data_IF_579252537919
#
_entry.id   IF_579252537919
#
_cell.length_a   1.000
_cell.length_b   1.000
_cell.length_c   1.000
_cell.angle_alpha   90.00
_cell.angle_beta   90.00
_cell.angle_gamma   90.00
#
_symmetry.space_group_name_H-M   'P 1'
#
loop_
_entity.id
_entity.type
_entity.pdbx_description
1 polymer ?
#
# COMPACT_ATOMS: atom_id res chain seq x y z
N UNK A 1 -7.37 12.44 -32.70
CA UNK A 1 -7.20 10.30 -32.76
C UNK A 1 -7.56 10.04 -31.31
N UNK A 2 -8.49 9.40 -31.38
CA UNK A 2 -9.23 8.78 -29.97
C UNK A 2 -7.91 7.86 -29.56
N UNK A 3 -6.94 8.07 -28.28
CA UNK A 3 -6.40 6.88 -27.58
C UNK A 3 -6.90 5.25 -27.89
N UNK A 4 -6.37 4.74 -28.57
CA UNK A 4 -6.47 3.37 -28.39
C UNK A 4 -6.73 2.54 -27.02
N UNK A 5 -8.31 2.29 -26.92
CA UNK A 5 -8.07 1.35 -26.01
C UNK A 5 -7.40 0.11 -25.67
N UNK A 6 -6.70 -0.15 -24.60
CA UNK A 6 -5.80 -1.18 -24.05
C UNK A 6 -6.91 -2.31 -23.59
N UNK A 7 -7.39 -2.87 -24.31
CA UNK A 7 -8.01 -3.93 -23.58
C UNK A 7 -7.21 -5.28 -22.91
N UNK A 8 -6.82 -4.94 -22.42
CA UNK A 8 -5.65 -6.17 -21.46
C UNK A 8 -6.71 -6.70 -20.62
N UNK A 9 -6.52 -8.44 -21.33
CA UNK A 9 -7.38 -9.40 -21.25
C UNK A 9 -7.80 -9.82 -19.37
N UNK A 10 -8.55 -10.05 -18.86
CA UNK A 10 -8.81 -10.15 -17.43
C UNK A 10 -7.95 -11.17 -16.90
N UNK A 11 -6.34 -11.12 -16.31
CA UNK A 11 -6.03 -12.13 -15.89
C UNK A 11 -6.82 -13.19 -14.69
N UNK A 12 -6.59 -14.09 -14.90
CA UNK A 12 -7.09 -15.77 -13.87
C UNK A 12 -6.59 -15.67 -12.51
N UNK A 13 -7.20 -14.80 -11.64
CA UNK A 13 -6.74 -15.13 -10.28
C UNK A 13 -6.16 -16.63 -9.11
N UNK A 14 -5.35 -16.92 -9.21
CA UNK A 14 -4.78 -18.11 -8.24
C UNK A 14 -6.04 -18.48 -7.34
N UNK A 15 -6.46 -17.49 -6.47
CA UNK A 15 -7.78 -17.89 -5.52
C UNK A 15 -8.67 -18.30 -6.27
N UNK A 16 -8.64 -18.21 -7.17
CA UNK A 16 -10.37 -18.64 -7.65
C UNK A 16 -10.65 -20.40 -7.72
N UNK A 17 -9.44 -21.43 -6.86
CA UNK A 17 -9.61 -23.10 -7.08
C UNK A 17 -10.84 -22.95 -5.58
N UNK A 18 -11.15 -22.18 -5.01
CA UNK A 18 -12.68 -22.35 -3.85
C UNK A 18 -13.37 -21.06 -3.31
N UNK A 19 -13.45 -20.12 -4.13
CA UNK A 19 -13.98 -18.99 -3.76
C UNK A 19 -15.38 -18.97 -4.90
N UNK A 20 -16.82 -18.72 -4.20
CA UNK A 20 -17.95 -18.59 -4.43
C UNK A 20 -17.97 -17.43 -5.23
N UNK A 21 -19.17 -17.28 -6.81
CA UNK A 21 -19.17 -15.44 -7.41
C UNK A 21 -19.82 -14.78 -6.77
N UNK A 22 -18.58 -13.96 -6.50
CA UNK A 22 -19.10 -12.22 -6.64
C UNK A 22 -19.93 -12.07 -7.92
N UNK A 23 -20.84 -10.76 -7.50
CA UNK A 23 -21.68 -10.09 -8.80
C UNK A 23 -20.35 -9.74 -9.59
N UNK A 24 -19.90 -10.45 -10.71
CA UNK A 24 -18.84 -10.06 -11.76
C UNK A 24 -18.55 -8.82 -12.04
N UNK A 25 -19.66 -8.01 -11.81
CA UNK A 25 -18.97 -6.31 -11.62
C UNK A 25 -18.42 -5.93 -10.99
N UNK A 26 -18.23 -5.88 -9.52
CA UNK A 26 -17.48 -5.43 -8.49
C UNK A 26 -15.87 -5.50 -8.76
N UNK A 27 -15.97 -7.50 -9.06
CA UNK A 27 -14.70 -7.67 -8.95
C UNK A 27 -13.94 -7.38 -10.57
N UNK A 28 -14.75 -7.06 -11.67
CA UNK A 28 -14.53 -6.64 -12.57
C UNK A 28 -14.03 -4.95 -12.46
N UNK A 29 -14.82 -4.25 -12.29
CA UNK A 29 -14.35 -2.74 -11.52
C UNK A 29 -13.42 -2.87 -10.57
N UNK A 30 -13.15 -3.72 -10.03
CA UNK A 30 -11.86 -3.52 -8.65
C UNK A 30 -10.39 -4.37 -9.32
N UNK A 31 -10.93 -5.25 -10.87
CA UNK A 31 -9.63 -5.28 -11.04
C UNK A 31 -8.91 -4.28 -12.09
N UNK A 32 -10.12 -3.71 -12.99
CA UNK A 32 -9.50 -2.09 -14.01
C UNK A 32 -8.58 -1.71 -13.43
N UNK A 33 -7.30 -1.73 -14.07
CA UNK A 33 -6.09 -0.88 -13.42
C UNK A 33 -5.88 -0.03 -15.24
N UNK A 34 -6.57 0.11 -16.01
CA UNK A 34 -6.81 1.17 -16.93
C UNK A 34 -5.69 2.28 -17.01
N UNK A 35 -6.57 2.85 -15.46
CA UNK A 35 -6.18 4.27 -15.23
C UNK A 35 -4.48 4.49 -14.86
N UNK A 36 -4.13 4.03 -14.10
CA UNK A 36 -2.62 3.47 -13.49
C UNK A 36 -1.44 4.02 -14.18
N UNK A 37 -1.55 3.91 -15.69
CA UNK A 37 -0.87 5.02 -16.53
C UNK A 37 -0.85 5.91 -16.33
N UNK A 38 -2.43 6.73 -15.99
CA UNK A 38 -2.23 7.77 -16.50
C UNK A 38 -1.86 8.41 -14.73
N UNK A 39 -2.46 7.79 -13.68
CA UNK A 39 -2.75 8.29 -12.35
C UNK A 39 -1.65 7.42 -11.28
N UNK A 40 -1.08 6.95 -11.60
CA UNK A 40 -0.18 5.89 -10.63
C UNK A 40 -1.07 5.19 -10.04
N UNK A 41 -1.02 5.20 -8.94
CA UNK A 41 -1.60 3.82 -7.99
C UNK A 41 -2.73 4.79 -7.26
N UNK A 42 -2.55 5.74 -7.77
CA UNK A 42 -3.48 6.67 -6.29
C UNK A 42 -5.19 6.70 -7.59
N UNK A 43 -6.16 6.70 -6.38
CA UNK A 43 -7.46 7.06 -7.07
C UNK A 43 -7.42 7.88 -8.10
N UNK A 44 -8.16 7.84 -9.12
CA UNK A 44 -8.75 7.47 -10.89
C UNK A 44 -8.83 8.90 -10.95
N UNK A 45 -8.52 10.18 -10.16
CA UNK A 45 -7.99 11.70 -9.43
C UNK A 45 -8.12 12.09 -8.58
N UNK A 46 -7.32 13.48 -8.49
CA UNK A 46 -7.76 13.99 -6.82
C UNK A 46 -9.26 14.46 -6.73
N UNK A 47 -9.98 14.37 -7.93
CA UNK A 47 -11.90 15.00 -7.34
C UNK A 47 -12.37 13.45 -7.44
N UNK A 48 -11.66 12.25 -7.15
CA UNK A 48 -12.56 10.78 -7.12
C UNK A 48 -12.56 10.66 -5.77
N UNK A 49 -11.30 11.16 -5.18
CA UNK A 49 -11.12 10.81 -3.24
C UNK A 49 -12.81 10.78 -2.84
N UNK A 50 -13.33 9.94 -2.90
CA UNK A 50 -15.21 10.11 -2.24
C UNK A 50 -15.02 10.77 -0.94
N UNK A 51 -15.60 11.52 -0.02
CA UNK A 51 -15.78 12.03 1.22
C UNK A 51 -16.43 11.77 2.23
N UNK A 52 -17.47 11.39 1.38
CA UNK A 52 -19.15 11.06 1.69
C UNK A 52 -19.66 10.28 1.42
N UNK A 53 -20.02 8.99 2.25
CA UNK A 53 -21.13 7.82 2.35
C UNK A 53 -22.46 8.24 2.16
N UNK A 54 -23.39 7.54 1.11
CA UNK A 54 -24.86 7.64 1.12
C UNK A 54 -25.44 7.55 2.73
N UNK A 55 -26.79 8.38 2.26
CA UNK A 55 -27.17 8.59 4.04
C UNK A 55 -27.27 7.39 4.83
N UNK A 56 -27.74 6.41 3.66
CA UNK A 56 -27.85 4.68 4.66
C UNK A 56 -26.55 4.92 5.49
N UNK A 57 -25.56 4.84 4.86
CA UNK A 57 -24.35 4.30 6.20
C UNK A 57 -23.78 5.69 6.73
N UNK A 58 -24.41 6.75 6.98
CA UNK A 58 -23.63 7.90 7.94
C UNK A 58 -23.50 7.63 9.14
N UNK A 59 -24.16 6.95 9.92
CA UNK A 59 -23.46 6.07 11.12
C UNK A 59 -21.78 5.81 10.94
N UNK A 60 -21.53 4.97 9.91
CA UNK A 60 -20.25 4.56 10.22
C UNK A 60 -19.20 5.90 9.72
N UNK A 61 -19.42 6.61 9.31
CA UNK A 61 -18.49 7.99 9.12
C UNK A 61 -18.88 9.17 10.29
N UNK A 62 -20.11 8.70 11.23
CA UNK A 62 -20.40 9.59 12.29
C UNK A 62 -19.42 9.17 13.17
N UNK A 63 -19.26 7.97 13.64
CA UNK A 63 -18.61 7.30 14.43
C UNK A 63 -17.02 7.02 14.28
N UNK A 64 -16.83 7.53 13.02
CA UNK A 64 -15.23 7.49 13.02
C UNK A 64 -14.97 9.18 13.34
N UNK A 65 -16.34 10.25 12.83
CA UNK A 65 -15.66 11.23 13.11
C UNK A 65 -15.56 11.63 14.67
N UNK A 66 -16.54 10.59 15.53
CA UNK A 66 -16.31 10.52 16.78
C UNK A 66 -15.03 10.42 17.32
N UNK A 67 -14.67 9.33 16.72
CA UNK A 67 -13.59 8.92 17.25
C UNK A 67 -12.25 9.61 17.21
N UNK A 68 -12.31 10.60 15.88
CA UNK A 68 -11.19 11.77 16.10
C UNK A 68 -11.31 13.04 16.47
N UNK A 69 -12.55 13.14 17.36
CA UNK A 69 -12.90 14.33 17.92
C UNK A 69 -13.18 14.18 19.65
N UNK A 70 -13.33 12.95 20.03
CA UNK A 70 -13.44 12.71 20.87
C UNK A 70 -12.22 12.04 21.35
N UNK A 71 -10.99 12.27 21.98
CA UNK A 71 -9.69 11.89 22.02
C UNK A 71 -9.12 10.52 22.45
N UNK A 72 -9.82 9.29 21.75
CA UNK A 72 -10.07 7.91 21.64
C UNK A 72 -8.47 8.27 21.54
N UNK A 73 -7.49 7.59 22.24
CA UNK A 73 -5.95 7.49 22.57
C UNK A 73 -5.87 5.78 22.00
N UNK A 74 -4.72 5.27 22.11
CA UNK A 74 -3.77 4.13 22.25
C UNK A 74 -3.88 3.28 23.59
N UNK A 75 -4.48 2.28 23.59
CA UNK A 75 -4.87 1.46 24.92
C UNK A 75 -5.80 2.46 25.91
N UNK A 76 -6.71 2.97 25.53
CA UNK A 76 -7.39 4.31 26.63
C UNK A 76 -8.31 3.99 27.20
N UNK A 77 -8.34 3.75 28.68
CA UNK A 77 -9.05 3.40 29.84
C UNK A 77 -10.17 4.36 29.95
N UNK A 78 -9.93 5.03 29.41
CA UNK A 78 -11.10 6.44 29.88
C UNK A 78 -12.39 6.19 29.59
N UNK A 79 -13.55 6.45 30.58
CA UNK A 79 -15.15 6.43 30.15
C UNK A 79 -15.42 7.14 28.80
N UNK A 80 -14.59 8.24 28.40
CA UNK A 80 -14.97 8.67 27.12
C UNK A 80 -14.66 7.02 26.22
N UNK A 81 -13.52 7.07 25.89
CA UNK A 81 -13.13 5.86 25.27
C UNK A 81 -13.78 4.72 24.94
N UNK A 82 -14.39 4.12 26.37
CA UNK A 82 -15.13 2.49 26.47
C UNK A 82 -16.61 3.14 25.78
N UNK A 83 -17.12 4.87 26.40
CA UNK A 83 -18.51 5.24 25.76
C UNK A 83 -18.20 5.38 24.12
N UNK A 84 -17.60 5.29 23.60
CA UNK A 84 -17.23 5.47 22.20
C UNK A 84 -17.36 4.28 21.60
N UNK A 85 -16.42 2.93 22.56
CA UNK A 85 -16.08 1.39 22.19
C UNK A 85 -17.91 0.78 21.97
N UNK A 86 -18.38 1.26 23.27
CA UNK A 86 -19.67 0.84 23.68
C UNK A 86 -20.86 1.33 22.54
N UNK A 87 -20.47 2.34 22.07
CA UNK A 87 -21.20 2.99 20.82
C UNK A 87 -21.14 2.07 19.70
N UNK A 88 -19.87 1.49 19.23
CA UNK A 88 -19.33 0.49 18.08
C UNK A 88 -20.16 -0.72 18.46
N UNK A 89 -20.27 -1.22 19.72
CA UNK A 89 -21.15 -2.52 19.93
C UNK A 89 -22.04 -2.42 20.05
N UNK A 90 -23.20 -1.17 19.90
CA UNK A 90 -24.58 -0.90 19.86
C UNK A 90 -24.59 -0.22 18.29
N UNK A 91 -23.69 -0.06 17.60
CA UNK A 91 -23.93 -0.10 15.92
C UNK A 91 -25.13 -0.60 15.30
N UNK A 92 -25.96 -0.17 14.83
CA UNK A 92 -26.71 -0.95 14.15
C UNK A 92 -26.52 -1.61 12.45
N UNK A 93 -26.55 -2.87 12.35
CA UNK A 93 -26.27 -3.79 11.83
C UNK A 93 -27.00 -3.01 10.14
N UNK A 94 -25.97 -2.96 8.98
CA UNK A 94 -26.58 -2.46 8.19
C UNK A 94 -25.44 -3.11 7.11
N UNK A 95 -26.24 -3.78 6.15
CA UNK A 95 -25.94 -4.53 5.29
C UNK A 95 -25.21 -3.81 4.12
N UNK A 96 -23.89 -4.11 3.32
CA UNK A 96 -23.11 -3.49 2.58
C UNK A 96 -23.52 -4.26 0.88
N UNK A 97 -24.47 -4.99 0.57
CA UNK A 97 -25.00 -5.80 -0.49
C UNK A 97 -25.33 -4.41 -1.46
N UNK A 98 -26.06 -3.61 -0.79
CA UNK A 98 -26.82 -2.60 -2.07
C UNK A 98 -25.16 -1.69 -2.76
N UNK A 99 -24.21 -1.24 -1.60
CA UNK A 99 -23.28 -1.03 -1.87
C UNK A 99 -22.17 -1.75 -3.19
N UNK A 100 -22.37 -2.98 -2.47
CA UNK A 100 -21.40 -4.07 -3.38
C UNK A 100 -21.67 -4.13 -5.28
N UNK A 101 -23.44 -4.21 -4.94
CA UNK A 101 -24.27 -4.38 -6.21
C UNK A 101 -24.19 -3.58 -7.17
N UNK A 102 -23.95 -2.15 -6.65
CA UNK A 102 -23.73 -0.76 -7.34
C UNK A 102 -22.25 -0.90 -8.31
N UNK A 103 -21.67 -1.54 -7.73
CA UNK A 103 -20.03 -1.57 -7.95
C UNK A 103 -19.58 0.10 -7.92
N UNK A 104 -19.84 1.01 -7.46
CA UNK A 104 -19.12 2.16 -7.51
C UNK A 104 -17.62 2.09 -6.70
N UNK A 105 -17.19 2.13 -7.62
CA UNK A 105 -15.94 1.86 -6.56
C UNK A 105 -14.99 3.22 -5.64
N UNK A 106 -15.42 4.02 -6.13
CA UNK A 106 -14.79 5.25 -4.94
C UNK A 106 -15.82 5.13 -3.68
N UNK A 107 -17.32 4.75 -3.92
CA UNK A 107 -18.17 4.24 -2.41
C UNK A 107 -17.59 3.25 -1.65
N UNK A 108 -17.34 2.40 -2.69
CA UNK A 108 -16.93 0.93 -1.87
C UNK A 108 -15.22 1.64 -1.44
N UNK A 109 -14.23 1.79 -1.85
CA UNK A 109 -13.35 2.46 -1.13
C UNK A 109 -13.22 3.06 0.21
N UNK A 110 -14.67 4.00 -0.49
CA UNK A 110 -14.53 5.03 0.60
C UNK A 110 -15.14 3.98 2.20
N UNK A 111 -16.61 3.30 1.84
CA UNK A 111 -17.25 2.55 2.87
C UNK A 111 -16.10 2.02 3.83
N UNK A 112 -15.04 1.16 2.84
CA UNK A 112 -14.17 -0.19 3.29
C UNK A 112 -13.35 0.74 4.66
N UNK A 113 -12.70 1.89 3.94
CA UNK A 113 -11.82 3.05 4.34
C UNK A 113 -12.31 3.23 5.96
N UNK A 114 -13.55 3.15 5.83
CA UNK A 114 -14.14 4.33 7.12
C UNK A 114 -14.14 2.80 8.03
N UNK A 115 -14.79 2.08 8.06
CA UNK A 115 -14.83 0.73 8.92
C UNK A 115 -13.72 -0.08 8.83
N UNK A 116 -12.44 0.52 8.10
CA UNK A 116 -11.33 -0.25 8.64
C UNK A 116 -10.82 0.49 9.57
N UNK A 117 -10.81 2.12 9.79
CA UNK A 117 -10.37 2.89 10.56
C UNK A 117 -10.84 2.86 11.87
N UNK A 118 -12.50 2.29 11.96
CA UNK A 118 -12.91 2.11 12.98
C UNK A 118 -12.62 0.64 13.82
N UNK A 119 -12.27 -0.37 12.79
CA UNK A 119 -11.88 -1.53 13.91
C UNK A 119 -10.35 -1.01 14.33
N UNK A 120 -9.93 -0.52 13.73
CA UNK A 120 -8.26 0.48 14.09
C UNK A 120 -8.02 0.72 15.41
N UNK A 121 -9.55 1.81 15.19
CA UNK A 121 -9.89 2.95 16.72
C UNK A 121 -10.00 1.77 17.85
N UNK A 122 -11.07 0.91 17.44
CA UNK A 122 -11.42 -0.12 18.43
C UNK A 122 -10.69 -0.75 19.24
N UNK A 123 -9.76 -1.65 18.29
CA UNK A 123 -8.94 -2.63 18.78
C UNK A 123 -7.58 -1.82 19.20
N UNK A 124 -6.88 -0.91 18.98
CA UNK A 124 -5.97 -0.15 19.62
C UNK A 124 -6.35 0.84 20.86
N UNK A 125 -7.07 1.48 20.99
CA UNK A 125 -8.02 1.85 22.04
C UNK A 125 -8.07 0.77 23.40
N UNK A 126 -8.41 -0.35 23.11
CA UNK A 126 -8.68 -1.20 24.35
C UNK A 126 -7.45 -1.28 25.22
N UNK A 127 -7.87 -0.86 26.76
CA UNK A 127 -6.46 -1.22 27.59
C UNK A 127 -5.93 -1.83 27.54
N UNK A 128 -6.33 -2.93 27.30
CA UNK A 128 -5.17 -4.27 27.15
C UNK A 128 -5.08 -4.29 25.59
N UNK A 129 -3.48 -4.81 25.63
CA UNK A 129 -2.96 -4.99 24.15
C UNK A 129 -3.31 -6.74 24.48
N UNK A 130 -4.37 -6.99 22.77
CA UNK A 130 -5.19 -8.04 22.54
C UNK A 130 -4.29 -9.28 22.18
N UNK A 131 -4.48 -10.63 22.67
CA UNK A 131 -3.61 -12.21 23.21
C UNK A 131 -4.91 -12.81 22.61
N UNK A 132 -3.83 -14.26 22.03
CA UNK A 132 -4.60 -15.51 22.23
C UNK A 132 -5.91 -15.75 22.95
N UNK A 133 -5.05 -15.59 24.40
CA UNK A 133 -6.08 -15.64 25.44
C UNK A 133 -6.65 -14.54 25.96
N UNK A 134 -6.72 -13.50 25.38
CA UNK A 134 -7.04 -12.15 25.88
C UNK A 134 -8.00 -11.45 24.55
N UNK A 135 -8.63 -12.36 23.98
CA UNK A 135 -8.79 -11.66 22.46
C UNK A 135 -9.51 -10.55 22.10
N UNK A 136 -8.87 -9.75 20.98
CA UNK A 136 -9.81 -8.82 20.88
C UNK A 136 -11.79 -9.05 20.51
N UNK A 137 -12.68 -8.68 20.88
CA UNK A 137 -14.19 -9.26 20.41
C UNK A 137 -14.59 -7.73 19.10
N UNK A 138 -14.11 -7.83 18.02
CA UNK A 138 -14.99 -7.24 17.33
C UNK A 138 -16.40 -7.59 16.91
N UNK A 139 -17.53 -6.53 17.18
CA UNK A 139 -18.68 -6.90 17.04
C UNK A 139 -19.10 -7.19 15.68
N UNK A 140 -20.32 -7.72 15.26
CA UNK A 140 -21.15 -8.22 14.11
C UNK A 140 -21.32 -7.31 13.07
N UNK A 141 -21.77 -6.00 14.05
CA UNK A 141 -22.17 -4.74 13.02
C UNK A 141 -21.21 -4.16 12.51
N UNK A 142 -19.97 -4.35 13.04
CA UNK A 142 -18.49 -3.74 12.30
C UNK A 142 -17.50 -5.18 11.60
N UNK A 143 -17.53 -6.14 11.57
CA UNK A 143 -16.67 -7.06 11.51
C UNK A 143 -17.42 -7.84 10.53
N UNK A 144 -18.84 -7.81 10.09
CA UNK A 144 -19.18 -8.86 8.59
C UNK A 144 -19.29 -7.36 7.92
N UNK A 145 -19.92 -6.28 7.84
CA UNK A 145 -19.48 -5.43 6.85
C UNK A 145 -18.14 -4.76 5.91
N UNK A 146 -17.31 -5.01 6.90
CA UNK A 146 -15.77 -5.11 6.54
C UNK A 146 -15.48 -5.92 5.98
N UNK A 147 -15.65 -7.38 6.31
CA UNK A 147 -15.23 -8.70 5.55
C UNK A 147 -15.89 -8.63 4.13
N UNK A 148 -17.15 -8.61 3.92
CA UNK A 148 -18.01 -8.39 2.52
C UNK A 148 -17.21 -6.95 2.05
N UNK A 149 -17.01 -6.10 2.21
CA UNK A 149 -16.28 -4.83 1.20
C UNK A 149 -14.81 -5.47 1.31
N UNK A 150 -14.64 -5.59 2.29
CA UNK A 150 -12.81 -6.12 2.07
C UNK A 150 -12.77 -7.68 0.73
N UNK A 151 -13.38 -8.28 0.93
CA UNK A 151 -13.69 -9.43 -0.05
C UNK A 151 -13.85 -8.58 -1.70
N UNK A 152 -15.14 -8.14 -1.53
CA UNK A 152 -15.70 -7.24 -2.61
C UNK A 152 -14.35 -6.60 -3.39
N UNK A 153 -13.16 -6.33 -2.67
CA UNK A 153 -12.50 -5.68 -3.11
C UNK A 153 -11.14 -5.95 -3.21
N UNK A 154 -10.72 -7.53 -2.68
CA UNK A 154 -10.24 -8.72 -2.82
C UNK A 154 -8.92 -7.84 -1.93
N UNK A 155 -9.22 -6.85 -1.19
CA UNK A 155 -8.19 -6.79 0.20
C UNK A 155 -8.61 -7.27 1.71
N UNK A 156 -7.46 -7.80 2.77
CA UNK A 156 -7.22 -7.93 3.62
C UNK A 156 -8.36 -7.09 4.50
N UNK A 157 -8.80 -7.44 5.43
CA UNK A 157 -9.87 -6.37 6.27
C UNK A 157 -8.77 -5.93 8.12
N UNK A 158 -7.82 -5.27 7.59
CA UNK A 158 -6.99 -4.95 8.25
C UNK A 158 -6.58 -3.28 7.42
N UNK A 159 -6.01 -2.11 8.12
CA UNK A 159 -5.64 -1.13 7.41
C UNK A 159 -4.61 -1.36 6.45
N UNK A 160 -4.61 -1.01 5.47
CA UNK A 160 -3.16 -1.00 4.95
C UNK A 160 -2.77 0.10 4.37
N UNK A 161 -1.36 0.66 3.35
CA UNK A 161 -0.76 0.86 2.86
C UNK A 161 -1.74 1.90 2.11
N UNK A 162 -2.72 1.00 0.73
CA UNK A 162 -3.56 1.99 0.29
C UNK A 162 -4.74 2.74 1.56
N UNK A 163 -5.49 2.45 2.01
CA UNK A 163 -6.26 2.90 2.93
C UNK A 163 -5.69 4.42 3.80
N UNK A 164 -4.18 3.98 4.08
CA UNK A 164 -3.48 5.16 4.74
C UNK A 164 -2.85 6.41 3.88
N UNK A 165 -2.88 5.90 2.34
CA UNK A 165 -2.15 6.78 1.33
C UNK A 165 -2.63 7.39 0.15
N UNK A 166 -2.78 6.07 -0.48
CA UNK A 166 -3.76 6.05 -2.02
C UNK A 166 -5.29 6.71 -1.84
N UNK A 167 -6.22 6.40 -1.25
CA UNK A 167 -7.22 6.55 -0.91
C UNK A 167 -7.58 7.77 0.76
N UNK A 168 -6.53 8.41 0.85
CA UNK A 168 -6.41 8.88 2.31
C UNK A 168 -6.34 10.45 1.91
N UNK A 169 -6.82 11.06 0.99
CA UNK A 169 -6.76 12.17 0.60
C UNK A 169 -7.80 13.21 0.37
N UNK A 170 -7.84 14.23 0.23
CA UNK A 170 -8.68 15.40 -0.66
C UNK A 170 -7.94 16.72 -0.56
N UNK A 171 -8.77 17.16 -2.37
CA UNK A 171 -8.43 18.57 -2.30
C UNK A 171 -8.49 19.36 -1.18
N UNK A 172 -7.94 20.23 -0.77
CA UNK A 172 -8.43 21.45 -0.24
C UNK A 172 -8.77 22.61 -0.90
N UNK A 173 -9.75 23.10 -1.12
CA UNK A 173 -10.62 23.98 -1.75
C UNK A 173 -10.71 25.40 -1.13
N UNK A 174 -10.23 25.28 -0.01
CA UNK A 174 -10.21 26.43 1.19
C UNK A 174 -9.18 27.36 0.77
N UNK A 175 -8.41 27.08 0.10
CA UNK A 175 -6.81 27.43 -0.36
C UNK A 175 -6.47 28.01 -1.29
N UNK A 176 -7.18 28.53 -2.06
CA UNK A 176 -7.19 29.13 -3.75
C UNK A 176 -6.20 30.10 -3.63
N UNK A 177 -5.16 30.71 -2.58
CA UNK A 177 -3.96 31.57 -2.67
C UNK A 177 -2.66 30.08 -1.93
N UNK A 178 -2.48 29.31 -3.30
CA UNK A 178 -0.56 29.41 -3.54
C UNK A 178 -0.09 30.17 -4.42
N UNK A 179 1.20 30.04 -3.89
CA UNK A 179 2.30 30.95 -4.81
C UNK A 179 2.18 30.50 -5.88
N UNK A 180 2.23 29.39 -6.12
CA UNK A 180 2.36 28.39 -7.44
C UNK A 180 0.99 28.29 -8.31
N UNK A 181 0.06 28.12 -7.65
CA UNK A 181 -1.62 28.30 -8.48
C UNK A 181 -1.86 26.69 -8.23
N UNK A 182 -0.78 25.61 -7.20
CA UNK A 182 -1.40 24.22 -6.93
C UNK A 182 -1.87 23.99 -5.96
N UNK A 183 -3.35 23.62 -6.38
CA UNK A 183 -4.52 22.78 -4.71
C UNK A 183 -3.77 22.33 -3.67
N UNK A 184 -3.94 22.76 -2.44
CA UNK A 184 -2.90 21.56 -1.20
C UNK A 184 -3.92 20.85 -1.32
N UNK A 185 -3.24 19.57 -0.87
CA UNK A 185 -4.01 18.39 -0.45
C UNK A 185 -4.19 18.73 0.89
N UNK A 186 -5.18 18.09 1.52
CA UNK A 186 -5.11 17.30 2.92
C UNK A 186 -5.26 16.10 2.96
N UNK A 187 -5.46 15.57 4.44
CA UNK A 187 -5.35 13.88 5.17
C UNK A 187 -7.04 13.98 4.94
N UNK A 188 -7.48 12.79 4.63
CA UNK A 188 -8.99 12.80 5.49
C UNK A 188 -9.15 12.06 6.73
N UNK A 189 -8.39 10.57 6.89
CA UNK A 189 -8.47 10.07 8.34
C UNK A 189 -7.06 10.34 8.48
N UNK A 190 -6.91 10.01 10.23
CA UNK A 190 -5.72 10.45 11.20
C UNK A 190 -6.05 9.33 12.15
N UNK A 191 -5.05 8.80 12.68
CA UNK A 191 -5.36 7.97 14.14
C UNK A 191 -5.25 8.81 15.53
N UNK A 192 -3.84 9.06 15.39
CA UNK A 192 -3.16 10.32 16.85
C UNK A 192 -3.33 11.31 16.25
N UNK A 193 -4.21 11.86 15.37
CA UNK A 193 -4.53 13.43 15.64
C UNK A 193 -3.15 14.22 14.77
N UNK A 194 -2.09 14.13 15.04
CA UNK A 194 -0.83 14.90 14.97
C UNK A 194 -0.46 15.29 13.68
N UNK A 195 -0.23 16.56 13.48
CA UNK A 195 0.29 16.65 12.56
C UNK A 195 1.50 15.99 11.63
N UNK A 196 2.69 15.43 12.70
CA UNK A 196 3.13 14.37 12.22
C UNK A 196 3.16 13.26 11.34
N UNK A 197 1.73 12.36 11.58
CA UNK A 197 0.90 11.44 10.82
C UNK A 197 0.57 12.03 9.43
N UNK A 198 0.08 12.94 9.63
CA UNK A 198 -0.41 13.96 8.27
C UNK A 198 0.18 13.73 7.27
N UNK A 199 1.71 14.62 7.93
CA UNK A 199 2.75 14.96 6.94
C UNK A 199 3.37 13.85 6.76
N UNK A 200 3.69 12.59 7.68
CA UNK A 200 3.88 11.15 6.89
C UNK A 200 2.64 10.85 5.66
N UNK A 201 1.77 11.03 5.90
CA UNK A 201 0.89 10.49 4.43
C UNK A 201 1.11 11.22 3.50
N UNK A 202 1.11 12.43 3.57
CA UNK A 202 1.61 13.83 2.39
C UNK A 202 2.62 13.11 2.05
N UNK A 203 3.96 12.47 2.82
CA UNK A 203 4.99 12.32 1.92
C UNK A 203 4.92 11.47 1.06
N UNK A 204 3.88 10.46 1.58
CA UNK A 204 3.97 9.27 1.00
C UNK A 204 3.30 9.35 -0.30
N UNK A 205 1.96 10.26 -0.14
CA UNK A 205 1.12 10.49 -1.28
C UNK A 205 1.75 11.27 -2.06
N UNK A 206 2.84 12.30 -2.09
CA UNK A 206 3.84 12.98 -2.98
C UNK A 206 4.71 11.83 -3.57
N UNK A 207 5.26 10.99 -2.95
CA UNK A 207 5.95 9.92 -3.70
C UNK A 207 4.99 9.09 -5.03
N UNK A 208 3.57 8.71 -4.41
CA UNK A 208 3.07 8.07 -5.56
C UNK A 208 2.35 8.87 -6.47
N UNK A 209 2.13 9.55 -6.32
CA UNK A 209 2.31 11.16 -7.32
C UNK A 209 3.17 11.37 -8.22
N UNK A 210 4.29 10.91 -7.69
CA UNK A 210 5.49 11.24 -8.39
C UNK A 210 5.83 9.88 -9.22
N UNK A 211 5.56 9.23 -8.79
CA UNK A 211 5.12 7.53 -9.25
C UNK A 211 4.64 7.85 -10.77
N UNK A 212 3.60 8.34 -10.99
CA UNK A 212 2.78 8.86 -11.72
C UNK A 212 3.49 8.67 -13.31
N UNK A 213 4.67 9.73 -12.98
CA UNK A 213 5.46 9.70 -14.11
C UNK A 213 6.32 8.99 -14.50
N UNK A 214 6.79 8.28 -13.33
CA UNK A 214 7.88 7.17 -13.81
C UNK A 214 7.26 6.04 -14.59
N UNK A 215 5.73 5.56 -13.82
CA UNK A 215 5.04 4.37 -14.90
C UNK A 215 4.43 5.33 -16.54
N UNK A 216 4.54 6.98 -16.39
CA UNK A 216 4.51 6.80 -17.76
C UNK A 216 5.72 6.92 -18.58
N UNK A 217 7.05 7.26 -18.24
CA UNK A 217 8.13 6.68 -18.77
C UNK A 217 8.26 4.80 -19.26
N UNK A 218 7.92 4.41 -18.50
CA UNK A 218 7.79 3.18 -18.51
C UNK A 218 7.19 2.44 -19.58
N UNK A 219 5.69 3.39 -19.57
CA UNK A 219 4.95 2.90 -20.93
C UNK A 219 4.93 3.55 -22.43
N UNK A 220 5.67 4.73 -22.36
CA UNK A 220 6.48 5.18 -23.35
C UNK A 220 7.67 4.46 -23.60
N UNK A 221 8.43 3.13 -23.01
CA UNK A 221 9.59 2.73 -23.66
C UNK A 221 8.77 1.30 -23.76
N UNK A 222 8.22 0.97 -23.43
CA UNK A 222 6.98 -0.89 -23.77
C UNK A 222 6.99 -0.10 -24.70
N UNK A 223 5.91 1.11 -25.71
CA UNK A 223 5.07 1.63 -26.40
C UNK A 223 6.54 1.27 -27.82
N UNK A 224 7.56 2.15 -27.46
CA UNK A 224 8.64 2.24 -28.47
C UNK A 224 9.08 0.77 -28.68
N UNK A 225 9.29 -0.22 -27.41
CA UNK A 225 9.96 -1.26 -28.06
C UNK A 225 8.55 -2.72 -28.72
N UNK A 226 7.31 -2.63 -28.62
CA UNK A 226 6.59 -2.91 -29.65
C UNK A 226 6.35 -2.42 -30.74
N UNK A 227 6.85 -1.13 -30.91
CA UNK A 227 7.01 -0.62 -32.30
C UNK A 227 7.95 -1.32 -33.47
N UNK A 228 9.27 -1.05 -32.52
CA UNK A 228 10.49 -1.97 -33.11
C UNK A 228 10.49 -2.99 -33.78
N UNK A 229 9.51 -4.42 -32.77
CA UNK A 229 9.38 -5.44 -33.80
C UNK A 229 8.49 -5.84 -34.83
N UNK A 230 8.19 -4.64 -35.49
CA UNK A 230 7.79 -4.06 -36.55
C UNK A 230 8.35 -3.62 -37.78
N UNK A 231 9.13 -3.01 -37.44
CA UNK A 231 10.23 -2.36 -38.35
C UNK A 231 11.51 -2.44 -38.37
N UNK A 232 11.81 -2.68 -39.24
CA UNK A 232 13.41 -3.43 -39.22
C UNK A 232 14.32 -2.20 -39.89
N UNK A 233 13.98 -1.06 -40.34
CA UNK A 233 14.18 0.34 -41.39
C UNK A 233 15.25 1.01 -40.03
N UNK A 234 14.38 1.42 -39.14
CA UNK A 234 14.73 2.50 -38.28
C UNK A 234 15.74 2.08 -36.71
N UNK A 235 16.53 1.30 -36.57
CA UNK A 235 17.19 1.02 -35.37
C UNK A 235 18.00 1.83 -34.40
N UNK A 236 18.72 2.47 -35.25
CA UNK A 236 19.43 3.50 -33.99
C UNK A 236 18.92 4.72 -33.62
N UNK A 237 17.59 4.99 -34.10
CA UNK A 237 16.76 6.53 -33.73
C UNK A 237 15.88 5.77 -32.39
N UNK A 238 15.78 4.51 -32.75
CA UNK A 238 14.83 3.75 -31.31
C UNK A 238 15.76 3.75 -30.27
N UNK A 239 17.15 2.97 -30.08
CA UNK A 239 18.14 3.54 -28.84
C UNK A 239 18.27 4.66 -28.43
N UNK A 240 18.26 5.55 -29.22
CA UNK A 240 18.95 7.17 -28.68
C UNK A 240 17.33 7.79 -27.71
N UNK A 241 15.72 7.03 -27.92
CA UNK A 241 14.97 7.24 -27.22
C UNK A 241 14.59 6.69 -26.32
N UNK A 242 14.86 5.12 -26.66
CA UNK A 242 14.42 3.99 -25.19
C UNK A 242 16.07 4.92 -24.41
N UNK A 243 17.29 5.07 -24.61
CA UNK A 243 17.95 5.60 -23.18
C UNK A 243 17.94 7.24 -22.73
N UNK A 244 16.60 7.71 -23.44
CA UNK A 244 16.09 8.95 -23.17
C UNK A 244 15.19 8.76 -21.78
N UNK A 245 14.09 7.75 -22.04
CA UNK A 245 13.59 7.22 -21.56
C UNK A 245 13.72 6.73 -19.96
N UNK A 246 14.85 5.77 -20.14
CA UNK A 246 15.38 5.67 -19.33
C UNK A 246 15.97 6.49 -18.41
N UNK A 247 16.86 7.67 -18.75
CA UNK A 247 16.92 7.90 -18.21
C UNK A 247 16.48 9.32 -17.21
N UNK A 248 15.01 9.84 -18.01
CA UNK A 248 13.62 9.87 -17.64
C UNK A 248 13.01 9.58 -16.62
N UNK A 249 13.12 8.09 -16.81
CA UNK A 249 13.07 7.12 -15.33
C UNK A 249 13.76 7.76 -13.76
N UNK A 250 15.22 7.30 -14.03
CA UNK A 250 15.94 7.54 -13.13
C UNK A 250 15.74 8.89 -12.19
N UNK A 251 15.85 9.85 -13.19
CA UNK A 251 15.33 11.71 -13.01
C UNK A 251 13.78 11.24 -11.82
N UNK A 252 12.76 10.81 -12.64
CA UNK A 252 11.64 10.60 -11.45
C UNK A 252 11.97 9.58 -10.41
N UNK A 253 12.67 8.39 -10.22
CA UNK A 253 12.94 7.72 -9.09
C UNK A 253 13.79 9.11 -8.21
N UNK A 254 15.32 9.99 -8.53
CA UNK A 254 15.94 10.65 -7.99
C UNK A 254 14.45 11.46 -6.86
N UNK A 255 13.43 12.02 -7.85
CA UNK A 255 12.90 12.84 -6.84
C UNK A 255 12.07 12.11 -6.31
N UNK A 256 11.41 10.99 -6.36
CA UNK A 256 10.90 10.71 -5.32
C UNK A 256 11.73 9.95 -3.63
N UNK A 257 12.85 9.48 -4.30
CA UNK A 257 13.79 9.72 -3.09
C UNK A 257 13.70 10.89 -2.17
N UNK A 258 13.99 11.97 -3.42
CA UNK A 258 14.35 13.34 -2.16
C UNK A 258 13.69 13.50 -1.74
N UNK A 259 12.19 13.24 -2.18
CA UNK A 259 10.41 13.60 -1.16
C UNK A 259 10.79 12.42 -0.02
N UNK A 260 11.49 11.57 -0.24
CA UNK A 260 11.50 10.09 1.01
C UNK A 260 12.84 11.22 1.93
N UNK A 261 13.67 11.48 1.72
CA UNK A 261 14.52 11.87 2.67
C UNK A 261 13.92 13.13 3.35
N UNK A 262 13.20 14.10 3.07
CA UNK A 262 12.57 15.08 3.55
C UNK A 262 11.60 14.60 4.62
N UNK A 263 11.14 13.43 4.53
CA UNK A 263 10.01 13.33 5.58
C UNK A 263 10.00 13.46 6.88
N UNK A 264 11.27 13.68 8.01
CA UNK A 264 11.61 14.62 8.88
C UNK A 264 10.83 15.95 8.81
N UNK A 265 11.34 16.55 7.63
CA UNK A 265 10.60 18.00 7.92
C UNK A 265 9.58 18.40 8.73
N UNK A 266 8.55 17.62 8.21
CA UNK A 266 7.06 17.74 9.07
C UNK A 266 6.69 16.10 10.21
N UNK A 267 7.79 15.40 10.02
CA UNK A 267 7.27 13.94 10.81
C UNK A 267 8.31 13.56 11.61
N UNK A 268 8.46 14.01 13.04
CA UNK A 268 9.09 13.39 14.01
C UNK A 268 9.94 11.95 14.43
N UNK A 269 10.81 11.66 14.04
CA UNK A 269 11.21 10.00 14.25
C UNK A 269 10.41 9.99 15.62
N UNK A 270 10.35 10.51 16.80
CA UNK A 270 9.76 10.25 18.32
C UNK A 270 7.98 10.29 17.64
N UNK A 271 7.34 11.37 17.17
CA UNK A 271 5.83 11.16 17.41
C UNK A 271 5.60 10.27 16.56
N UNK A 272 6.25 9.72 14.86
CA UNK A 272 6.18 8.74 14.71
C UNK A 272 6.20 7.39 15.17
N UNK A 273 7.37 6.64 16.12
CA UNK A 273 7.08 5.95 16.45
C UNK A 273 6.56 5.47 17.51
N UNK A 274 5.91 6.54 18.52
CA UNK A 274 5.19 6.16 19.71
C UNK A 274 3.64 6.74 19.72
N UNK A 275 3.66 7.41 18.66
CA UNK A 275 2.34 8.32 18.71
C UNK A 275 1.51 7.79 17.66
N UNK A 276 2.28 7.25 16.41
CA UNK A 276 1.90 7.09 15.32
C UNK A 276 1.74 5.66 14.75
N UNK A 277 2.77 4.76 14.61
CA UNK A 277 3.45 3.71 14.82
C UNK A 277 1.93 2.28 15.14
N UNK A 278 1.86 2.71 16.61
CA UNK A 278 1.21 1.71 16.76
C UNK A 278 -0.73 1.66 16.50
N UNK A 279 -0.86 2.32 15.77
CA UNK A 279 -2.26 2.26 15.25
C UNK A 279 -2.70 1.45 13.97
N UNK A 280 -0.85 1.72 13.19
CA UNK A 280 -0.96 1.37 11.86
C UNK A 280 -1.15 -0.59 12.05
N UNK A 281 -0.55 -1.21 13.80
CA UNK A 281 -0.20 -3.20 13.53
C UNK A 281 -1.62 -3.35 13.12
N UNK A 282 -1.02 -4.65 12.14
CA UNK A 282 -2.16 -5.72 11.94
C UNK A 282 -2.58 -6.97 13.07
N UNK A 283 -3.04 -7.78 12.91
CA UNK A 283 -3.28 -8.88 13.94
C UNK A 283 -2.13 -9.68 13.86
N UNK A 284 -1.03 -9.57 14.93
CA UNK A 284 0.33 -9.80 15.39
C UNK A 284 0.37 -11.54 15.45
N UNK A 285 -0.62 -12.08 15.86
CA UNK A 285 -0.33 -13.40 16.05
C UNK A 285 -1.92 -14.22 16.30
N UNK A 286 -2.38 -15.39 15.45
CA UNK A 286 -3.30 -16.25 15.34
C UNK A 286 -4.34 -16.23 16.38
N UNK A 287 -5.72 -15.53 16.69
CA UNK A 287 -6.75 -15.57 17.53
C UNK A 287 -6.37 -14.26 18.78
N UNK A 288 -5.39 -13.36 18.11
CA UNK A 288 -5.53 -12.19 19.17
C UNK A 288 -6.69 -11.49 18.90
N UNK A 289 -7.34 -11.26 17.77
CA UNK A 289 -8.56 -10.93 16.72
C UNK A 289 -9.15 -11.73 16.94
N UNK A 290 -10.69 -11.48 16.92
CA UNK A 290 -12.05 -12.51 16.57
C UNK A 290 -13.34 -11.54 16.37
N UNK A 291 -13.11 -11.64 15.13
CA UNK A 291 -14.47 -11.32 14.01
C UNK A 291 -16.20 -11.74 14.66
N UNK A 292 -16.59 -11.45 15.16
CA UNK A 292 -18.41 -11.43 15.86
C UNK A 292 -18.96 -11.84 14.73
N UNK A 293 -19.12 -13.20 13.55
CA UNK A 293 -19.62 -13.26 12.56
C UNK A 293 -21.22 -13.48 12.84
N UNK A 294 -21.59 -13.52 14.08
CA UNK A 294 -23.26 -14.05 14.21
C UNK A 294 -23.09 -15.59 13.92
N UNK A 295 -24.45 -16.27 14.66
CA UNK A 295 -24.43 -17.47 14.35
C UNK A 295 -24.72 -17.77 13.27
N UNK A 296 -25.61 -19.59 13.22
CA UNK A 296 -25.07 -20.20 12.47
C UNK A 296 -25.62 -19.93 10.54
N UNK A 297 -26.28 -18.68 10.40
CA UNK A 297 -26.74 -17.75 9.00
C UNK A 297 -25.16 -17.57 8.83
N UNK A 298 -24.46 -17.98 8.21
CA UNK A 298 -23.03 -17.88 7.53
C UNK A 298 -23.14 -17.29 6.30
N UNK A 299 -24.51 -16.26 5.97
CA UNK A 299 -24.48 -15.39 4.80
C UNK A 299 -24.59 -13.95 4.47
N UNK A 300 -23.73 -13.35 4.09
CA UNK A 300 -23.74 -11.78 3.80
C UNK A 300 -24.45 -11.86 2.24
N UNK A 301 -25.29 -11.77 1.99
CA UNK A 301 -25.79 -11.70 0.39
C UNK A 301 -26.15 -12.99 -0.18
N UNK A 302 -26.11 -14.11 0.17
CA UNK A 302 -25.59 -15.40 0.12
C UNK A 302 -24.58 -16.13 0.42
N UNK A 303 -23.19 -15.14 0.62
CA UNK A 303 -22.00 -15.78 0.38
C UNK A 303 -21.10 -15.96 1.94
N UNK A 304 -20.69 -17.08 2.46
CA UNK A 304 -19.82 -17.75 3.44
C UNK A 304 -18.95 -16.70 3.54
N UNK A 305 -18.88 -15.78 5.07
CA UNK A 305 -17.95 -15.06 5.47
C UNK A 305 -16.61 -15.04 5.70
N UNK A 306 -15.95 -16.37 5.77
CA UNK A 306 -14.35 -17.11 5.72
C UNK A 306 -14.04 -16.70 4.71
N UNK A 307 -12.94 -16.43 4.82
CA UNK A 307 -11.28 -15.85 4.00
C UNK A 307 -9.92 -16.49 4.06
N UNK A 308 -9.32 -16.47 3.10
CA UNK A 308 -7.41 -16.68 3.61
C UNK A 308 -7.17 -15.82 4.84
N UNK A 309 -7.97 -15.15 5.27
CA UNK A 309 -7.89 -13.91 6.38
C UNK A 309 -8.75 -14.10 7.74
N UNK A 310 -9.34 -14.81 7.75
CA UNK A 310 -10.73 -15.26 8.99
C UNK A 310 -11.19 -16.30 8.44
N UNK A 311 -10.91 -17.19 9.77
CA UNK A 311 -11.49 -18.65 9.39
C UNK A 311 -13.30 -18.58 10.08
N UNK A 312 -14.15 -19.57 9.55
CA UNK A 312 -15.69 -19.34 9.54
C UNK A 312 -16.00 -19.46 11.29
N UNK A 313 -15.38 -19.54 12.18
CA UNK A 313 -15.57 -19.52 13.76
C UNK A 313 -14.67 -18.02 13.86
N UNK A 314 -14.59 -17.50 13.21
CA UNK A 314 -13.85 -15.94 12.99
C UNK A 314 -12.55 -15.28 13.76
N UNK A 315 -11.94 -16.67 14.14
CA UNK A 315 -10.60 -16.20 14.19
C UNK A 315 -10.05 -15.48 13.26
N UNK A 316 -9.43 -14.47 12.90
CA UNK A 316 -8.40 -13.96 12.38
C UNK A 316 -6.79 -14.21 12.30
N UNK A 317 -6.35 -14.62 10.99
CA UNK A 317 -5.16 -15.07 10.67
C UNK A 317 -4.16 -13.97 11.10
N UNK A 318 -2.87 -14.27 11.25
CA UNK A 318 -1.71 -13.17 11.38
C UNK A 318 -1.65 -11.97 10.24
N UNK A 319 -1.77 -10.61 10.33
CA UNK A 319 -2.03 -9.95 9.28
C UNK A 319 -1.82 -9.02 9.48
N UNK A 320 -0.21 -8.17 8.41
CA UNK A 320 0.63 -7.17 8.69
C UNK A 320 -0.39 -6.26 8.71
N UNK A 321 0.22 -5.13 9.29
CA UNK A 321 -0.31 -3.57 9.53
C UNK A 321 -0.10 -3.06 8.34
N UNK A 322 -0.54 -1.60 7.80
CA UNK A 322 0.31 -0.35 7.23
C UNK A 322 1.49 -0.53 6.89
N UNK A 323 2.60 -0.65 5.72
CA UNK A 323 3.61 -0.58 5.43
C UNK A 323 3.84 -0.50 3.90
N UNK A 324 5.35 0.48 4.11
CA UNK A 324 5.39 0.75 2.62
C UNK A 324 5.73 -0.26 1.91
N UNK A 325 6.01 -1.51 2.00
CA UNK A 325 6.04 -2.44 1.76
C UNK A 325 4.86 -3.01 0.12
N UNK A 326 4.06 -2.51 1.09
CA UNK A 326 2.49 -2.47 -0.05
C UNK A 326 2.37 -2.07 -0.27
N UNK A 327 3.36 -0.67 -0.95
CA UNK A 327 3.19 0.21 -2.60
C UNK A 327 3.43 -0.29 -3.79
N UNK A 328 2.52 -0.69 -4.61
CA UNK A 328 2.65 -1.47 -6.00
C UNK A 328 3.77 -0.80 -6.68
N UNK A 329 3.89 0.95 -6.54
CA UNK A 329 4.81 1.31 -7.49
C UNK A 329 6.28 1.35 -6.99
N UNK A 330 6.76 0.10 -5.79
CA UNK A 330 8.00 -0.27 -5.48
C UNK A 330 8.42 -1.94 -6.35
N UNK A 331 7.47 -2.23 -6.45
CA UNK A 331 7.21 -3.78 -7.29
C UNK A 331 6.93 -3.85 -8.83
N UNK A 332 6.31 -2.25 -9.06
CA UNK A 332 5.83 -1.59 -10.35
C UNK A 332 7.67 -1.85 -11.38
N UNK A 333 8.18 -1.05 -10.31
CA UNK A 333 9.75 -0.75 -10.82
C UNK A 333 10.44 -2.01 -10.68
N UNK A 334 10.82 -2.76 -9.86
CA UNK A 334 11.67 -4.19 -9.94
C UNK A 334 11.12 -5.25 -10.60
N UNK A 335 9.84 -5.48 -11.28
CA UNK A 335 9.22 -5.61 -12.08
C UNK A 335 8.98 -5.23 -13.79
N UNK A 336 9.52 -4.39 -14.19
CA UNK A 336 9.63 -3.34 -15.01
C UNK A 336 11.27 -3.70 -15.64
N UNK A 337 12.10 -3.49 -14.33
CA UNK A 337 13.47 -3.70 -14.82
C UNK A 337 14.13 -5.13 -14.17
N UNK A 338 12.48 -6.10 -14.16
CA UNK A 338 13.03 -7.76 -14.30
C UNK A 338 14.17 -7.75 -13.36
N UNK A 339 13.93 -7.05 -12.19
CA UNK A 339 14.47 -7.76 -10.89
C UNK A 339 14.77 -8.36 -9.90
N UNK A 340 13.43 -8.57 -9.81
CA UNK A 340 11.98 -9.64 -9.12
C UNK A 340 12.77 -10.66 -8.74
N UNK A 341 13.89 -11.09 -9.31
CA UNK A 341 14.21 -12.37 -8.98
C UNK A 341 15.29 -12.68 -8.00
N UNK A 342 15.92 -11.44 -7.92
CA UNK A 342 17.16 -10.62 -7.26
C UNK A 342 16.51 -9.98 -5.71
N UNK A 343 14.84 -9.50 -6.33
CA UNK A 343 14.53 -8.35 -4.99
C UNK A 343 13.77 -9.44 -4.02
N UNK A 344 12.69 -10.24 -4.71
CA UNK A 344 11.62 -11.06 -4.25
C UNK A 344 12.41 -12.51 -3.91
N UNK A 345 13.43 -12.85 -4.19
CA UNK A 345 13.51 -14.20 -3.42
C UNK A 345 12.58 -15.73 -3.56
N UNK A 346 12.53 -16.35 -3.82
CA UNK A 346 12.10 -17.44 -4.24
C UNK A 346 12.44 -18.49 -3.58
N UNK A 347 12.15 -18.57 -2.33
CA UNK A 347 11.99 -19.93 -1.46
C UNK A 347 10.40 -20.34 -1.48
N UNK A 348 10.23 -21.69 -1.31
CA UNK A 348 8.83 -21.81 -1.07
C UNK A 348 7.76 -20.94 -0.43
N UNK A 349 6.92 -20.01 -0.92
CA UNK A 349 5.78 -19.27 -0.17
C UNK A 349 6.16 -17.69 -0.53
N UNK A 350 7.01 -17.43 -1.26
CA UNK A 350 7.99 -16.21 -1.51
C UNK A 350 8.55 -15.07 -0.36
N UNK A 351 9.12 -14.13 -0.77
CA UNK A 351 9.51 -13.60 1.02
C UNK A 351 8.48 -12.92 1.47
N UNK A 352 8.99 -11.99 2.15
CA UNK A 352 7.89 -10.75 2.75
C UNK A 352 7.14 -9.71 0.92
N UNK A 353 8.19 -9.58 0.45
CA UNK A 353 7.14 -8.58 -0.60
C UNK A 353 6.33 -9.08 -1.41
N UNK A 354 6.25 -10.47 -1.84
CA UNK A 354 5.71 -11.46 -2.26
C UNK A 354 4.17 -11.44 -1.90
N UNK A 355 4.78 -11.66 -0.73
CA UNK A 355 3.51 -11.55 1.03
C UNK A 355 2.51 -10.68 0.68
N UNK A 356 3.08 -9.48 0.34
CA UNK A 356 2.88 -7.88 0.77
C UNK A 356 1.64 -7.40 -0.35
N UNK A 357 1.91 -8.42 -1.73
CA UNK A 357 0.83 -8.18 -2.94
C UNK A 357 -0.50 -8.65 -2.53
N UNK A 358 -0.26 -9.55 -1.21
CA UNK A 358 -1.60 -9.79 -1.21
C UNK A 358 -2.87 -8.69 -0.09
N UNK A 359 -2.12 -7.66 0.06
CA UNK A 359 -2.92 -6.22 0.26
C UNK A 359 -2.47 -4.76 -0.62
N UNK A 360 -2.29 -5.41 -1.46
CA UNK A 360 -2.66 -4.37 -2.68
C UNK A 360 -4.18 -4.43 -3.24
N UNK A 361 -4.90 -3.15 -3.36
CA UNK A 361 -6.19 -2.86 -4.49
C UNK A 361 -6.11 -4.18 -5.24
N UNK A 362 -7.08 -4.54 -5.64
CA UNK A 362 -7.09 -5.91 -6.42
C UNK A 362 -6.35 -5.22 -7.80
N UNK A 363 -6.95 -3.80 -8.50
CA UNK A 363 -6.38 -3.24 -9.76
C UNK A 363 -4.64 -3.12 -9.60
N UNK A 364 -4.44 -2.59 -8.40
CA UNK A 364 -2.24 -3.03 -8.28
C UNK A 364 -2.12 -4.11 -8.05
N UNK A 365 -2.40 -5.17 -8.09
CA UNK A 365 -1.86 -6.39 -8.34
C UNK A 365 -2.18 -7.17 -9.82
N UNK A 366 -3.08 -6.68 -10.50
CA UNK A 366 -3.49 -7.10 -11.57
C UNK A 366 -3.05 -6.33 -12.90
N UNK A 367 -2.35 -5.07 -12.71
CA UNK A 367 -1.35 -4.64 -13.26
C UNK A 367 -0.08 -4.66 -13.15
N UNK A 368 0.94 -4.92 -11.36
CA UNK A 368 2.16 -5.51 -11.47
C UNK A 368 2.05 -7.26 -12.23
N UNK A 369 0.88 -8.08 -12.20
CA UNK A 369 0.72 -9.12 -13.06
C UNK A 369 0.95 -9.07 -14.80
N UNK A 370 0.28 -8.11 -15.24
CA UNK A 370 0.05 -7.50 -16.45
C UNK A 370 1.51 -6.92 -16.81
N UNK A 371 2.05 -6.23 -16.19
CA UNK A 371 3.78 -5.27 -16.41
C UNK A 371 4.40 -6.65 -16.21
N UNK A 372 4.45 -7.59 -15.35
CA UNK A 372 5.58 -8.46 -15.10
C UNK A 372 5.60 -9.81 -16.31
N UNK A 373 4.16 -9.61 -17.43
CA UNK A 373 4.16 -10.56 -19.07
C UNK A 373 4.66 -9.57 -19.49
N UNK A 374 4.71 -8.43 -19.57
CA UNK A 374 5.19 -7.36 -20.84
C UNK A 374 6.84 -6.94 -20.69
N UNK A 375 7.35 -7.34 -19.37
CA UNK A 375 8.54 -6.34 -19.29
C UNK A 375 9.83 -8.03 -19.33
N UNK A 376 9.02 -9.27 -19.37
CA UNK A 376 9.41 -10.53 -19.61
C UNK A 376 10.98 -10.36 -20.93
N UNK A 377 11.99 -10.77 -20.35
CA UNK A 377 13.24 -10.26 -20.75
C UNK A 377 13.60 -8.66 -21.34
N UNK A 378 12.93 -7.84 -20.89
CA UNK A 378 13.58 -5.87 -21.34
C UNK A 378 15.22 -6.38 -20.84
N UNK A 379 15.57 -7.60 -20.37
CA UNK A 379 17.00 -7.11 -19.27
C UNK A 379 18.08 -8.14 -20.25
N UNK A 380 17.56 -8.81 -21.40
CA UNK A 380 18.32 -9.86 -21.74
C UNK A 380 19.38 -9.11 -22.59
N UNK A 381 20.80 -9.66 -22.66
CA UNK A 381 21.75 -9.11 -23.30
C UNK A 381 22.30 -9.68 -24.82
N UNK A 382 21.84 -8.34 -25.26
CA UNK A 382 22.15 -8.23 -26.88
C UNK A 382 20.74 -7.38 -27.35
N UNK A 383 19.92 -7.13 -26.99
CA UNK A 383 18.58 -6.40 -27.20
C UNK A 383 19.00 -5.12 -26.88
N UNK A 384 19.85 -4.64 -26.02
CA UNK A 384 20.50 -2.60 -26.47
C UNK A 384 21.77 -2.96 -26.26
N UNK A 385 21.81 -1.25 -27.22
CA UNK A 385 22.39 -0.20 -27.14
C UNK A 385 23.68 0.01 -25.75
N UNK A 386 24.96 0.52 -25.80
CA UNK A 386 25.80 0.63 -24.78
C UNK A 386 24.95 2.03 -24.12
N UNK A 387 24.76 2.96 -24.61
CA UNK A 387 23.75 3.99 -24.34
C UNK A 387 22.46 3.64 -23.10
N UNK A 388 21.91 2.67 -23.97
CA UNK A 388 20.72 1.94 -23.00
C UNK A 388 21.07 1.34 -21.79
N UNK A 389 21.98 0.48 -21.80
CA UNK A 389 22.64 -0.11 -20.65
C UNK A 389 23.18 0.80 -19.77
N UNK A 390 23.30 1.52 -20.37
CA UNK A 390 24.18 2.75 -18.73
C UNK A 390 22.86 3.20 -18.75
N UNK A 391 21.96 3.66 -19.38
CA UNK A 391 20.87 4.66 -18.60
C UNK A 391 19.99 3.48 -17.95
N UNK A 392 20.10 2.66 -18.11
CA UNK A 392 19.08 1.15 -17.26
C UNK A 392 19.60 1.24 -15.98
N UNK A 393 21.13 0.94 -16.21
CA UNK A 393 22.05 0.76 -14.93
C UNK A 393 22.39 1.97 -13.53
N UNK A 394 21.71 3.38 -14.77
CA UNK A 394 21.47 4.50 -14.01
C UNK A 394 20.04 4.07 -12.95
N UNK A 395 19.14 3.58 -13.37
CA UNK A 395 17.83 3.53 -13.53
C UNK A 395 18.36 2.38 -12.17
N UNK A 396 18.60 1.46 -12.12
CA UNK A 396 19.09 0.61 -10.77
C UNK A 396 19.93 1.45 -9.81
N UNK A 397 20.67 2.03 -10.04
CA UNK A 397 21.29 2.99 -8.53
C UNK A 397 20.36 3.76 -8.68
N UNK A 398 20.08 4.77 -8.64
CA UNK A 398 18.61 5.30 -8.60
C UNK A 398 17.86 4.64 -7.32
N UNK A 399 17.06 3.95 -8.09
CA UNK A 399 16.53 2.68 -7.05
C UNK A 399 17.23 2.26 -5.77
N UNK A 400 18.27 1.48 -5.58
CA UNK A 400 19.27 1.23 -4.55
C UNK A 400 19.81 2.73 -4.17
N UNK A 401 19.64 3.71 -4.51
CA UNK A 401 19.75 4.61 -3.69
C UNK A 401 18.78 4.84 -2.81
N UNK A 402 17.57 5.06 -3.86
CA UNK A 402 16.14 5.21 -2.82
C UNK A 402 16.10 4.20 -1.80
N UNK A 403 16.26 3.01 -2.01
CA UNK A 403 16.59 1.92 -0.53
C UNK A 403 17.00 2.40 0.23
N UNK A 404 18.13 2.93 -0.44
CA UNK A 404 19.41 3.15 0.69
C UNK A 404 18.84 4.71 1.50
N UNK A 405 18.21 5.51 1.33
CA UNK A 405 17.15 6.41 2.03
C UNK A 405 16.74 5.94 2.79
N UNK A 406 15.58 4.92 2.34
CA UNK A 406 14.57 3.90 3.29
C UNK A 406 15.25 3.61 4.39
N UNK A 407 16.35 2.40 4.10
CA UNK A 407 17.35 2.24 5.37
C UNK A 407 17.48 3.25 6.32
N UNK A 408 18.33 3.95 5.76
CA UNK A 408 18.20 5.41 6.69
C UNK A 408 17.12 6.08 7.45
N UNK A 409 16.09 5.97 6.58
CA UNK A 409 14.86 6.56 7.85
C UNK A 409 14.18 5.22 8.72
N UNK A 410 14.18 4.20 8.56
CA UNK A 410 13.72 3.13 8.77
C UNK A 410 14.85 2.76 10.24
N UNK A 411 15.91 2.82 10.00
CA UNK A 411 16.29 3.23 11.22
C UNK A 411 16.77 3.97 12.09
N UNK A 412 16.24 5.16 11.59
CA UNK A 412 16.29 6.54 12.69
C UNK A 412 14.90 6.42 13.49
N UNK A 413 13.63 5.71 12.75
CA UNK A 413 12.52 5.97 12.44
C UNK A 413 11.75 4.84 13.82
N UNK A 414 12.29 3.96 13.63
CA UNK A 414 12.16 2.43 14.32
C UNK A 414 13.24 2.20 15.89
N UNK A 415 14.04 1.81 14.51
CA UNK A 415 15.51 1.17 15.76
C UNK A 415 16.23 1.85 16.94
N UNK A 416 16.57 3.44 16.00
CA UNK A 416 16.76 4.49 17.28
C UNK A 416 15.84 4.62 17.79
N UNK A 417 14.67 4.62 17.87
CA UNK A 417 13.56 4.54 19.10
C UNK A 417 13.26 4.17 20.22
N UNK A 418 13.58 2.42 19.37
CA UNK A 418 13.48 1.28 20.36
C UNK A 418 14.36 1.13 21.25
N UNK A 419 15.77 1.21 20.70
CA UNK A 419 16.68 0.76 21.93
C UNK A 419 16.83 2.41 22.97
N UNK A 420 16.60 3.62 22.45
CA UNK A 420 16.13 4.52 23.39
C UNK A 420 15.19 4.61 24.49
N UNK A 421 14.42 3.38 24.16
CA UNK A 421 13.44 3.29 25.16
C UNK A 421 14.29 1.88 26.14
N UNK A 422 14.54 1.01 25.36
CA UNK A 422 15.59 -0.44 26.05
C UNK A 422 16.59 0.71 27.04
N UNK A 423 17.30 1.42 26.59
CA UNK A 423 18.14 2.07 27.85
C UNK A 423 17.49 2.65 28.84
N UNK A 424 16.45 3.40 28.60
CA UNK A 424 15.53 3.97 29.52
C UNK A 424 14.96 3.29 30.49
N UNK A 425 14.34 2.44 30.41
CA UNK A 425 13.97 1.21 30.77
C UNK A 425 14.43 0.49 31.67
N UNK A 426 16.11 0.80 32.09
CA UNK A 426 16.97 0.07 33.03
C UNK A 426 16.31 0.74 34.29
N UNK A 427 15.68 1.25 34.34
CA UNK A 427 14.68 1.93 35.69
C UNK A 427 13.65 1.05 36.31
N UNK A 428 12.98 0.40 35.17
CA UNK A 428 12.12 -0.41 35.68
C UNK A 428 10.67 -0.19 35.44
N UNK A 429 9.98 1.04 35.20
CA UNK A 429 8.74 1.70 35.39
C UNK A 429 8.19 1.70 33.71
N UNK A 430 8.58 1.16 32.77
CA UNK A 430 7.53 1.15 31.57
C UNK A 430 7.61 -0.32 30.96
N UNK A 431 6.26 -0.78 30.87
CA UNK A 431 6.05 -1.97 29.91
C UNK A 431 5.89 -1.19 28.18
N UNK A 432 6.82 -2.01 27.23
CA UNK A 432 7.11 -1.50 26.09
C UNK A 432 6.38 -1.64 24.97
N UNK A 433 5.60 -0.63 24.63
CA UNK A 433 3.97 -0.94 23.44
C UNK A 433 4.95 -1.51 21.98
N UNK A 434 5.93 -1.64 21.65
CA UNK A 434 6.31 -2.06 20.24
C UNK A 434 8.23 -2.83 20.58
N UNK A 435 8.40 -3.39 19.65
CA UNK A 435 9.67 -3.86 18.99
C UNK A 435 10.13 -3.29 17.79
N UNK A 436 11.43 -3.67 17.92
CA UNK A 436 12.77 -3.01 16.84
C UNK A 436 11.92 -3.57 15.25
N UNK A 437 10.95 -4.60 15.33
CA UNK A 437 10.34 -5.10 14.23
C UNK A 437 9.50 -4.23 13.45
N UNK A 438 9.73 -4.32 12.04
CA UNK A 438 8.76 -3.63 11.09
C UNK A 438 7.10 -3.66 11.33
N UNK A 439 6.04 -2.69 11.08
CA UNK A 439 4.40 -3.24 11.21
C UNK A 439 4.29 -3.94 10.50
N UNK A 440 4.97 -4.48 9.35
CA UNK A 440 4.53 -5.86 8.74
C UNK A 440 5.30 -7.17 9.31
N UNK A 441 5.92 -7.24 10.66
CA UNK A 441 6.67 -8.51 11.46
C UNK A 441 7.87 -8.38 10.79
N UNK A 442 8.60 -7.62 9.83
CA UNK A 442 9.80 -8.52 9.59
C UNK A 442 11.22 -7.53 10.61
N UNK A 443 12.26 -8.48 10.54
CA UNK A 443 13.87 -8.03 10.71
C UNK A 443 13.51 -6.68 10.25
N UNK A 444 13.53 -5.34 10.66
CA UNK A 444 13.44 -4.58 9.69
C UNK A 444 14.43 -4.25 9.11
N UNK A 445 15.59 -4.07 9.49
CA UNK A 445 16.97 -3.57 9.10
C UNK A 445 17.78 -4.60 7.94
N UNK A 446 17.93 -6.23 8.64
CA UNK A 446 18.68 -6.96 7.58
C UNK A 446 17.81 -7.07 6.63
N UNK A 447 16.47 -6.90 6.48
CA UNK A 447 15.41 -7.11 5.28
C UNK A 447 15.33 -6.30 4.05
N UNK A 448 15.77 -4.70 4.75
CA UNK A 448 15.85 -3.77 3.68
C UNK A 448 16.99 -3.24 3.13
N UNK A 449 18.38 -4.07 4.17
CA UNK A 449 19.48 -3.89 3.49
C UNK A 449 19.61 -5.28 2.54
N UNK A 450 19.09 -6.44 3.09
CA UNK A 450 18.88 -7.54 1.92
C UNK A 450 18.33 -7.18 0.73
N UNK A 451 17.09 -6.46 0.43
CA UNK A 451 16.84 -5.76 -0.32
C UNK A 451 17.49 -4.95 -1.70
N UNK A 452 18.23 -3.69 -0.67
CA UNK A 452 18.73 -3.00 -1.16
C UNK A 452 20.20 -3.40 -2.06
N UNK A 453 20.85 -4.41 -1.35
CA UNK A 453 22.03 -4.77 -2.08
C UNK A 453 21.48 -5.76 -3.14
N UNK A 454 20.22 -6.62 -2.87
CA UNK A 454 19.62 -7.19 -4.83
C UNK A 454 19.39 -6.38 -5.77
N UNK A 455 19.01 -5.42 -5.24
CA UNK A 455 19.31 -4.32 -6.30
C UNK A 455 19.68 -3.71 -6.93
N UNK A 456 20.98 -3.77 -6.48
CA UNK A 456 22.90 -3.61 -7.13
C UNK A 456 22.69 -4.53 -8.13
N UNK A 457 22.65 -5.70 -7.55
CA UNK A 457 23.12 -7.37 -8.66
C UNK A 457 22.08 -7.19 -9.46
N UNK A 458 21.20 -6.14 -9.83
CA UNK A 458 19.93 -6.45 -10.88
C UNK A 458 20.95 -5.23 -12.13
N UNK A 459 22.26 -4.56 -11.88
CA UNK A 459 22.86 -4.20 -13.02
C UNK A 459 23.31 -5.08 -13.91
N UNK A 460 23.82 -4.42 -15.02
CA UNK A 460 24.31 -4.88 -16.64
C UNK A 460 25.46 -4.81 -16.59
N UNK A 461 26.67 -6.06 -16.37
CA UNK A 461 28.03 -6.20 -16.33
C UNK A 461 28.29 -5.36 -17.93
N UNK A 462 28.97 -4.38 -17.79
CA UNK A 462 29.74 -4.09 -19.65
C UNK A 462 30.94 -4.59 -19.48
N UNK A 463 31.13 -5.23 -20.71
CA UNK A 463 32.12 -6.01 -20.91
C UNK A 463 33.37 -5.36 -20.85
N UNK A 464 34.80 -5.46 -19.78
CA UNK A 464 35.79 -5.28 -19.76
C UNK A 464 36.20 -4.92 -21.24
N UNK A 465 36.38 -3.44 -22.17
CA UNK A 465 37.19 -3.48 -23.00
C UNK A 465 38.77 -4.27 -22.73
N UNK A 466 38.80 -5.39 -23.57
CA UNK A 466 40.10 -5.96 -23.59
C UNK A 466 40.95 -4.86 -23.84
N UNK A 467 42.03 -4.01 -22.88
CA UNK A 467 42.71 -3.37 -23.23
C UNK A 467 43.37 -3.56 -24.50
N UNK A 468 43.51 -3.17 -25.11
CA UNK A 468 43.81 -3.15 -26.95
C UNK A 468 45.47 -2.88 -25.99
N UNK A 469 46.27 -3.90 -26.04
CA UNK A 469 47.69 -4.00 -26.44
C UNK A 469 48.30 -2.38 -26.11
N UNK A 470 49.21 -2.55 -25.68
CA UNK A 470 50.75 -1.83 -25.78
C UNK A 470 51.62 -3.38 -25.63
#
# INVERSE_FOLDING_TARGET
MAPHDISIGSPQLPWRENAPSLPDGAIAAAADHSYIWKYGFLARGPSNVREHLPPLYAVWADLLAQAKSAPVRLRDPSPVAEGWRESIRKMPYISPSPLIQRADMDVLIRARQVLVCLLHFYIHSLPVEPTPTTPARVPSCLARPLLALSRALGVPPVVTYADTTQYNYAVDDTNTNTEDGKKRLRVLNNFSGTEDEAHFYLTSLHIEAAGAKALNAIRILLDNQRQHKHQHQHQHQNYDARAEQLTALAGHIRTMNATLANVRNGCAPSVFYHSVRPWYVGCPTRGAWIFDLGGEEEEEGGETLRSRWVSADGVVEPMAGSTAAQSALFHALDVFLNIEEHTHETQKGGNFLMRMRAFFPLADRCFVDALALETRGFRKRGIMSEAEVKAYNDVVTALRDWRTTHVRIATLYVVNQARGIAEKDKSGERETLLDEKGTGGTELVPFLKGVRDRTGEGAINMPEERRRRT
#
